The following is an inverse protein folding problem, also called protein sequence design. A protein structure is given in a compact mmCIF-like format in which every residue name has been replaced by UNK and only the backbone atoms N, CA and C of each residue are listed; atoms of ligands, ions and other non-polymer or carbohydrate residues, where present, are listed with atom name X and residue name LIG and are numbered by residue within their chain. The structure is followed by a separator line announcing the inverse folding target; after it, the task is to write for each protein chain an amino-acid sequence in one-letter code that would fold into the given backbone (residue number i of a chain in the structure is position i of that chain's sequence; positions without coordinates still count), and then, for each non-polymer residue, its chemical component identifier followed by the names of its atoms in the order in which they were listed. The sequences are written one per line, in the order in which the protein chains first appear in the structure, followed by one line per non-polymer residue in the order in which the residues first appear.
data_IF_719922785277
#
_entry.id   IF_719922785277
#
_cell.length_a   1.000
_cell.length_b   1.000
_cell.length_c   1.000
_cell.angle_alpha   90.00
_cell.angle_beta   90.00
_cell.angle_gamma   90.00
#
_symmetry.space_group_name_H-M   'P 1'
#
loop_
_entity.id
_entity.type
_entity.pdbx_description
1 polymer ?
#
# COMPACT_ATOMS: atom_id res chain seq x y z
N UNK A 1 -14.80 -12.83 2.72
CA UNK A 1 -14.97 -11.70 1.73
C UNK A 1 -14.25 -10.69 1.73
N UNK A 2 -13.77 -10.50 -0.13
CA UNK A 2 -12.77 -9.69 -0.66
C UNK A 2 -13.45 -8.13 0.32
N UNK A 3 -12.44 -7.71 0.66
CA UNK A 3 -12.52 -6.47 1.48
C UNK A 3 -11.42 -5.09 0.71
N UNK A 4 -12.06 -4.31 0.08
CA UNK A 4 -11.75 -3.08 -0.93
C UNK A 4 -11.79 -1.74 0.30
N UNK A 5 -10.85 -1.13 0.06
CA UNK A 5 -10.98 0.17 0.49
C UNK A 5 -10.43 1.06 -0.53
N UNK A 6 -10.86 2.14 -0.66
CA UNK A 6 -10.38 3.46 -1.85
C UNK A 6 -9.85 4.58 -0.41
N UNK A 7 -9.08 4.96 -1.39
CA UNK A 7 -7.87 5.96 -0.13
C UNK A 7 -7.26 6.89 -1.28
N UNK A 8 -6.67 7.90 -0.95
CA UNK A 8 -5.89 9.32 -1.52
C UNK A 8 -4.45 8.49 -0.42
N UNK A 9 -3.65 8.80 -1.38
CA UNK A 9 -1.98 8.26 -0.43
C UNK A 9 -1.29 9.28 -1.63
N UNK A 10 -0.28 9.78 -0.74
CA UNK A 10 0.97 10.58 -1.10
C UNK A 10 2.07 9.57 -1.97
N UNK A 11 2.74 9.96 -2.97
CA UNK A 11 3.71 8.43 -3.22
C UNK A 11 5.53 9.71 -3.06
N UNK A 12 6.10 8.72 -2.17
CA UNK A 12 7.04 9.25 -1.23
C UNK A 12 8.35 8.23 -1.52
N UNK A 13 9.54 8.68 -1.99
CA UNK A 13 10.59 7.69 -2.23
C UNK A 13 11.21 7.44 -0.89
N UNK A 14 11.53 6.35 -0.78
CA UNK A 14 11.88 5.61 0.27
C UNK A 14 13.44 5.15 -0.17
N UNK A 15 15.09 6.21 0.23
CA UNK A 15 16.05 6.16 0.19
C UNK A 15 16.71 6.01 -1.15
N UNK A 16 18.08 6.90 -1.35
CA UNK A 16 18.63 7.93 -2.32
C UNK A 16 18.75 6.55 -4.27
N UNK A 17 19.27 6.83 -4.65
CA UNK A 17 19.89 6.39 -6.20
C UNK A 17 19.31 4.94 -6.52
N UNK A 18 18.46 4.17 -5.54
CA UNK A 18 17.51 3.01 -6.37
C UNK A 18 16.45 3.04 -5.64
N UNK A 19 15.19 4.27 -5.83
CA UNK A 19 14.17 4.69 -4.89
C UNK A 19 13.46 3.98 -5.03
N UNK A 20 13.34 2.92 -4.16
CA UNK A 20 11.56 2.32 -3.40
C UNK A 20 10.83 3.40 -3.33
N UNK A 21 9.61 3.28 -4.13
CA UNK A 21 8.55 4.36 -4.01
C UNK A 21 7.41 3.83 -2.90
N UNK A 22 7.05 4.42 -2.20
CA UNK A 22 6.14 3.29 -0.85
C UNK A 22 5.02 4.75 -1.33
N UNK A 23 3.66 4.05 -0.89
CA UNK A 23 2.67 4.96 -0.28
C UNK A 23 2.31 4.64 1.23
N UNK A 24 1.72 5.76 1.85
CA UNK A 24 1.13 5.52 2.97
C UNK A 24 0.01 5.33 3.03
N UNK A 25 -0.81 4.30 3.60
CA UNK A 25 -2.04 3.76 4.04
C UNK A 25 -2.24 4.70 5.19
N UNK A 26 -3.59 5.52 4.94
CA UNK A 26 -4.24 6.40 5.87
C UNK A 26 -4.02 5.39 7.37
N UNK A 27 -4.36 6.47 8.61
CA UNK A 27 -4.46 5.62 9.73
C UNK A 27 -6.03 4.71 9.96
N UNK A 28 -6.62 5.69 9.22
CA UNK A 28 -8.61 4.70 9.62
C UNK A 28 -8.42 3.46 9.25
N UNK A 29 -7.80 3.00 7.69
CA UNK A 29 -7.77 2.14 6.51
C UNK A 29 -6.85 1.17 7.65
N UNK A 30 -5.42 1.86 7.84
CA UNK A 30 -4.87 0.98 8.38
C UNK A 30 -4.89 0.31 9.64
N UNK A 31 -6.31 1.14 10.77
CA UNK A 31 -6.62 0.74 11.72
C UNK A 31 -7.58 -0.31 11.55
N UNK A 32 -8.73 -0.08 10.99
CA UNK A 32 -9.45 -1.36 10.56
C UNK A 32 -8.69 -2.74 9.95
N UNK A 33 -7.98 -2.32 9.42
CA UNK A 33 -7.05 -3.79 9.17
C UNK A 33 -6.42 -4.12 10.37
N UNK A 34 -6.04 -3.43 11.04
CA UNK A 34 -5.43 -4.27 12.21
C UNK A 34 -6.09 -4.72 13.31
N UNK A 35 -7.08 -3.71 13.41
CA UNK A 35 -8.59 -4.16 14.39
C UNK A 35 -9.46 -5.54 13.41
N UNK A 36 -8.58 -6.06 12.69
CA UNK A 36 -9.70 -7.76 12.23
C UNK A 36 -9.14 -8.57 12.91
N UNK A 37 -9.54 -9.83 13.44
CA UNK A 37 -8.92 -10.60 14.18
C UNK A 37 -8.18 -11.66 12.95
N UNK A 38 -7.16 -11.79 12.96
CA UNK A 38 -6.52 -13.03 12.00
C UNK A 38 -5.70 -14.10 12.97
N UNK A 39 -5.56 -14.96 12.27
CA UNK A 39 -4.27 -15.76 12.72
C UNK A 39 -3.32 -15.76 12.78
N UNK A 40 -2.27 -16.22 14.02
CA UNK A 40 -0.97 -15.53 14.05
C UNK A 40 -0.45 -15.55 13.01
N UNK A 41 0.12 -15.35 11.91
CA UNK A 41 0.66 -15.16 10.72
C UNK A 41 2.34 -15.17 10.74
N UNK A 42 2.92 -16.22 10.91
CA UNK A 42 4.21 -15.87 11.18
C UNK A 42 5.21 -15.04 9.27
N UNK A 43 5.77 -14.38 9.89
CA UNK A 43 6.28 -12.99 9.72
C UNK A 43 5.67 -11.54 9.43
N UNK A 44 7.02 -10.78 10.44
CA UNK A 44 6.78 -9.07 10.53
C UNK A 44 5.41 -8.65 10.54
N UNK A 45 4.26 -9.03 10.12
CA UNK A 45 2.51 -7.94 10.02
C UNK A 45 2.45 -7.94 8.62
N UNK A 46 3.67 -8.16 7.57
CA UNK A 46 2.89 -8.53 6.11
C UNK A 46 1.41 -8.82 5.85
N UNK A 47 0.89 -8.23 4.96
CA UNK A 47 -0.61 -8.90 4.35
C UNK A 47 -0.63 -7.98 2.89
N UNK A 48 -0.81 -9.27 2.51
CA UNK A 48 -0.65 -9.65 0.60
C UNK A 48 -2.06 -8.99 0.36
N UNK A 49 -2.15 -7.99 -0.77
CA UNK A 49 -3.17 -7.54 -0.86
C UNK A 49 -3.35 -6.91 -2.71
N UNK A 50 -4.55 -6.97 -3.49
CA UNK A 50 -4.24 -6.69 -4.10
C UNK A 50 -4.55 -4.86 -4.22
N UNK A 51 -3.74 -4.57 -5.46
CA UNK A 51 -3.65 -2.87 -5.65
C UNK A 51 -4.16 -2.43 -6.60
N UNK A 52 -5.15 -1.50 -7.09
CA UNK A 52 -5.62 -1.13 -8.44
C UNK A 52 -5.25 0.47 -8.38
N UNK A 53 -4.50 1.32 -8.87
CA UNK A 53 -4.31 3.02 -9.23
C UNK A 53 -4.95 3.00 -10.84
N UNK A 54 -5.90 4.02 -10.63
CA UNK A 54 -6.60 4.33 -11.96
C UNK A 54 -6.68 2.90 -13.04
N UNK A 55 -5.89 2.92 -14.03
CA UNK A 55 -5.84 1.72 -15.04
C UNK A 55 -5.26 0.31 -14.37
N UNK A 56 -4.28 0.83 -13.82
CA UNK A 56 -3.63 -0.54 -13.17
C UNK A 56 -3.53 -1.16 -12.13
N UNK A 57 -3.58 -2.61 -12.49
CA UNK A 57 -4.02 -3.43 -11.23
C UNK A 57 -2.66 -4.55 -10.77
N UNK A 58 -2.49 -4.94 -9.36
CA UNK A 58 -1.12 -5.42 -9.24
C UNK A 58 -1.45 -6.39 -7.97
N UNK A 59 -0.50 -7.43 -7.89
CA UNK A 59 -0.95 -7.95 -6.55
C UNK A 59 0.43 -7.59 -5.36
N UNK A 60 0.44 -7.20 -4.63
CA UNK A 60 1.42 -7.16 -3.58
C UNK A 60 1.32 -7.21 -1.89
N UNK A 61 2.25 -7.13 -1.26
CA UNK A 61 1.96 -7.22 0.28
C UNK A 61 2.48 -5.59 1.02
N UNK A 62 1.40 -5.32 1.69
CA UNK A 62 1.62 -4.18 2.79
C UNK A 62 2.63 -4.79 3.73
N UNK A 63 3.23 -3.77 4.16
CA UNK A 63 4.24 -3.80 5.55
C UNK A 63 3.95 -2.89 6.94
N UNK A 64 3.78 -3.08 8.08
CA UNK A 64 3.72 -2.37 8.83
C UNK A 64 4.77 -1.68 9.04
N UNK A 65 4.31 -0.16 8.86
CA UNK A 65 5.44 0.70 9.27
C UNK A 65 5.54 1.11 11.00
N UNK A 66 6.69 0.84 11.37
CA UNK A 66 6.64 1.16 13.06
C UNK A 66 6.58 2.23 13.66
N UNK A 67 7.36 3.72 12.43
CA UNK A 67 7.63 4.80 12.98
C UNK A 67 6.27 5.48 12.70
N UNK A 68 5.17 5.00 11.59
CA UNK A 68 4.03 5.91 11.55
C UNK A 68 2.73 5.50 12.33
N UNK A 69 3.12 4.11 12.60
CA UNK A 69 2.13 3.26 13.12
C UNK A 69 0.76 2.90 12.27
N UNK A 70 1.36 2.82 10.99
CA UNK A 70 0.29 2.82 9.50
C UNK A 70 1.01 1.90 8.75
N UNK A 71 0.03 1.36 7.62
CA UNK A 71 0.78 0.29 6.80
C UNK A 71 1.30 0.85 5.55
N UNK A 72 2.54 0.41 4.72
CA UNK A 72 2.64 1.36 3.67
C UNK A 72 2.66 0.52 2.72
N UNK A 73 2.88 0.94 1.03
CA UNK A 73 2.41 -0.07 -0.02
C UNK A 73 3.61 -0.07 -0.94
N UNK A 74 4.67 -0.70 -1.08
CA UNK A 74 5.50 -0.14 -2.16
C UNK A 74 4.76 -0.53 -3.66
N UNK A 75 4.94 0.44 -4.23
CA UNK A 75 4.87 0.88 -5.63
C UNK A 75 5.77 0.80 -6.78
N UNK A 76 5.74 -0.01 -7.25
CA UNK A 76 6.00 -0.63 -8.65
C UNK A 76 6.82 0.51 -9.81
N UNK A 77 7.84 0.63 -10.26
CA UNK A 77 8.82 2.01 -11.43
C UNK A 77 7.09 1.78 -12.57
N UNK A 78 7.28 0.49 -12.66
CA UNK A 78 5.80 0.33 -13.71
C UNK A 78 4.75 0.61 -14.00
N UNK A 79 4.27 0.55 -12.82
CA UNK A 79 2.84 1.07 -12.11
C UNK A 79 3.22 2.59 -12.43
N UNK A 80 3.92 3.50 -11.72
CA UNK A 80 4.17 4.56 -11.84
C UNK A 80 4.61 5.23 -13.10
N UNK A 81 5.74 4.83 -14.10
CA UNK A 81 4.91 4.77 -15.35
C UNK A 81 3.81 4.92 -16.52
N UNK A 82 3.19 3.72 -16.11
CA UNK A 82 1.94 3.38 -16.62
C UNK A 82 1.17 4.58 -16.05
N UNK A 83 1.07 4.75 -15.07
CA UNK A 83 -0.07 5.94 -14.69
C UNK A 83 0.45 7.64 -14.79
N UNK A 84 1.58 7.41 -15.14
CA UNK A 84 2.58 8.96 -15.28
C UNK A 84 2.85 10.20 -13.70
N UNK A 85 2.91 9.13 -12.75
CA UNK A 85 3.32 8.93 -11.57
C UNK A 85 4.30 9.70 -11.28
N UNK A 86 4.91 10.63 -10.75
CA UNK A 86 5.68 11.27 -10.15
C UNK A 86 6.08 11.32 -8.46
N UNK A 87 7.58 11.29 -8.10
CA UNK A 87 7.10 11.54 -6.31
C UNK A 87 6.67 12.52 -5.81
N UNK A 88 6.05 12.62 -4.75
CA UNK A 88 5.71 13.82 -4.49
C UNK A 88 3.71 13.86 -5.00
N UNK A 89 3.30 13.03 -6.07
CA UNK A 89 1.89 12.98 -6.25
C UNK A 89 1.36 12.21 -5.58
N UNK A 90 -0.18 12.46 -5.35
CA UNK A 90 -1.15 12.34 -5.24
C UNK A 90 -1.96 11.00 -5.87
N UNK A 91 -2.10 10.00 -5.58
CA UNK A 91 -2.68 8.75 -6.08
C UNK A 91 -4.09 8.08 -5.44
N UNK A 92 -5.51 8.05 -5.71
CA UNK A 92 -5.95 7.44 -5.81
C UNK A 92 -5.86 5.58 -5.88
N UNK A 93 -5.82 4.76 -4.82
CA UNK A 93 -5.37 3.52 -4.28
C UNK A 93 -6.58 2.85 -4.14
N UNK A 94 -7.31 1.55 -5.19
CA UNK A 94 -7.97 0.73 -4.48
C UNK A 94 -7.34 -0.55 -3.51
N UNK A 95 -7.29 -0.78 -2.71
CA UNK A 95 -6.47 -1.95 -1.72
C UNK A 95 -7.89 -2.89 -1.64
N UNK A 96 -7.18 -3.84 -1.91
CA UNK A 96 -8.22 -5.47 -1.66
C UNK A 96 -7.61 -5.97 -0.68
N UNK A 97 -7.47 -6.41 0.20
CA UNK A 97 -7.42 -7.34 0.98
C UNK A 97 -7.24 -9.02 0.22
N UNK A 98 -5.96 -9.85 0.48
CA UNK A 98 -6.26 -11.16 -0.20
C UNK A 98 -6.22 -11.59 1.13
N UNK A 99 -6.83 -12.55 1.56
CA UNK A 99 -7.09 -13.61 2.63
C UNK A 99 -6.10 -14.82 2.45
#
# INVERSE_FOLDING_TARGET
MQQAYTFDGDLWAYGGEASWVFVTVPSEVSADIRARPRPPRPGFGSLKVGVRVGGTSWSTSIFPDAKSGCYVLPVKKAVRTAERLDDGDTLTVELTLRE
#
